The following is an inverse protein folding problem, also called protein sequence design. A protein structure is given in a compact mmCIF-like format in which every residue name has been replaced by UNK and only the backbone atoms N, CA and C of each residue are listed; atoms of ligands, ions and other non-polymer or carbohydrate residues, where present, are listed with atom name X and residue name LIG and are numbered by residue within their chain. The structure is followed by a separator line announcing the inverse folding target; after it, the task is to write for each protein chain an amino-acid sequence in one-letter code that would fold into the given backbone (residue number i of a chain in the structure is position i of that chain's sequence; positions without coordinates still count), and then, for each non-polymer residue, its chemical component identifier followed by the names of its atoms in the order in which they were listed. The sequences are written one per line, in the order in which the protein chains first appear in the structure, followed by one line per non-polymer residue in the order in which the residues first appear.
data_IF_110535287042
#
_entry.id   IF_110535287042
#
_cell.length_a   1.000
_cell.length_b   1.000
_cell.length_c   1.000
_cell.angle_alpha   90.00
_cell.angle_beta   90.00
_cell.angle_gamma   90.00
#
_symmetry.space_group_name_H-M   'P 1'
#
loop_
_entity.id
_entity.type
_entity.pdbx_description
1 polymer ?
#
# COMPACT_ATOMS: atom_id res chain seq x y z
N UNK A 1 -13.68 -8.65 -13.28
CA UNK A 1 -12.22 -7.95 -14.14
C UNK A 1 -13.20 -6.52 -13.71
N UNK A 2 -11.83 -5.96 -13.38
CA UNK A 2 -11.51 -4.26 -13.18
C UNK A 2 -12.71 -3.34 -14.60
N UNK A 3 -12.05 -3.76 -15.64
CA UNK A 3 -12.82 -3.39 -16.67
C UNK A 3 -14.82 -3.26 -16.78
N UNK A 4 -14.84 -4.03 -16.33
CA UNK A 4 -16.61 -4.04 -16.01
C UNK A 4 -16.87 -3.44 -15.13
N UNK A 5 -16.53 -3.65 -14.06
CA UNK A 5 -17.02 -2.54 -12.45
C UNK A 5 -16.86 -1.28 -13.54
N UNK A 6 -15.64 -1.05 -14.11
CA UNK A 6 -16.01 0.68 -14.40
C UNK A 6 -16.86 0.98 -15.38
N UNK A 7 -17.52 0.22 -15.98
CA UNK A 7 -18.48 0.52 -16.71
C UNK A 7 -19.86 0.77 -16.10
N UNK A 8 -20.13 0.04 -15.41
CA UNK A 8 -21.53 0.44 -14.44
C UNK A 8 -21.34 1.50 -13.40
N UNK A 9 -20.29 2.67 -13.65
CA UNK A 9 -20.22 3.65 -13.74
C UNK A 9 -20.02 4.26 -14.65
N UNK A 10 -20.53 5.70 -14.92
CA UNK A 10 -20.06 6.35 -16.06
C UNK A 10 -18.18 6.70 -15.83
N UNK A 11 -17.66 6.15 -15.54
CA UNK A 11 -16.39 6.42 -14.92
C UNK A 11 -16.03 7.45 -13.93
N UNK A 12 -16.88 8.17 -13.24
CA UNK A 12 -17.31 9.44 -12.40
C UNK A 12 -16.47 8.23 -10.43
N UNK A 13 -16.35 7.37 -10.21
CA UNK A 13 -15.91 6.95 -9.24
C UNK A 13 -14.23 6.36 -9.09
N UNK A 14 -13.71 6.56 -10.06
CA UNK A 14 -12.42 5.83 -10.64
C UNK A 14 -11.87 7.12 -10.12
N UNK A 15 -10.62 6.69 -9.38
CA UNK A 15 -9.44 7.88 -9.19
C UNK A 15 -8.53 7.71 -10.46
N UNK A 16 -8.44 8.90 -10.90
CA UNK A 16 -7.42 9.35 -12.23
C UNK A 16 -5.76 9.63 -11.58
N UNK A 17 -5.30 8.24 -12.23
CA UNK A 17 -3.69 8.62 -12.72
C UNK A 17 -3.43 8.93 -13.53
N UNK A 18 -2.56 10.24 -13.88
CA UNK A 18 -1.48 10.18 -15.29
C UNK A 18 0.07 9.94 -14.48
N UNK A 19 0.39 9.25 -15.07
CA UNK A 19 2.07 9.36 -14.66
C UNK A 19 2.84 9.20 -16.43
N UNK A 20 4.18 10.19 -15.93
CA UNK A 20 5.16 9.80 -16.96
C UNK A 20 6.40 10.13 -16.18
N UNK A 21 7.85 9.65 -16.92
CA UNK A 21 9.17 9.78 -16.56
C UNK A 21 9.61 11.02 -17.58
N UNK A 22 8.61 11.49 -18.12
CA UNK A 22 9.14 12.85 -18.40
C UNK A 22 10.33 13.32 -19.07
N UNK A 23 10.62 12.18 -20.38
CA UNK A 23 11.60 12.18 -20.99
C UNK A 23 10.97 11.13 -22.94
N UNK A 24 10.70 12.54 -23.63
CA UNK A 24 10.24 12.12 -24.34
C UNK A 24 10.96 11.86 -25.75
N UNK A 25 10.87 11.22 -26.67
CA UNK A 25 11.79 10.97 -27.44
C UNK A 25 11.38 11.21 -29.45
N UNK A 26 12.38 11.74 -29.50
CA UNK A 26 13.94 11.91 -29.18
C UNK A 26 14.39 12.86 -28.32
N UNK A 27 15.22 12.59 -27.21
CA UNK A 27 15.59 13.62 -26.57
C UNK A 27 16.84 14.10 -26.61
N UNK A 28 17.77 15.32 -26.08
CA UNK A 28 18.81 15.66 -26.13
C UNK A 28 19.73 15.61 -24.51
N UNK A 29 18.56 15.18 -23.78
CA UNK A 29 18.98 14.86 -22.86
C UNK A 29 19.56 13.52 -22.31
N UNK A 30 20.54 13.66 -21.68
CA UNK A 30 22.11 12.68 -21.22
C UNK A 30 20.70 12.14 -20.18
N UNK A 31 20.16 10.48 -20.45
CA UNK A 31 19.36 10.02 -19.39
C UNK A 31 20.34 8.44 -19.63
N UNK A 32 19.61 7.68 -18.52
CA UNK A 32 19.89 6.16 -18.17
C UNK A 32 19.10 5.71 -19.16
N UNK A 33 19.66 4.60 -20.74
CA UNK A 33 18.84 4.31 -20.88
C UNK A 33 17.76 3.15 -20.67
N UNK A 34 18.22 2.32 -19.58
CA UNK A 34 17.79 1.31 -18.89
C UNK A 34 16.75 2.00 -17.41
N UNK A 35 17.28 3.46 -16.99
CA UNK A 35 16.41 3.48 -16.12
C UNK A 35 15.90 5.40 -16.36
N UNK A 36 15.28 5.33 -17.10
CA UNK A 36 14.84 7.56 -18.15
C UNK A 36 14.03 7.80 -16.82
N UNK A 37 14.59 9.11 -16.45
CA UNK A 37 14.01 9.71 -15.91
C UNK A 37 13.92 10.94 -15.93
N UNK A 38 13.46 11.98 -15.03
CA UNK A 38 13.41 13.78 -14.93
C UNK A 38 13.57 14.32 -13.52
N UNK A 39 14.57 13.96 -12.86
CA UNK A 39 14.70 14.10 -11.54
C UNK A 39 14.94 15.59 -11.20
N UNK A 40 14.97 16.50 -12.13
CA UNK A 40 15.28 17.91 -12.02
C UNK A 40 13.17 18.76 -11.94
N UNK A 41 12.99 17.62 -12.44
CA UNK A 41 11.12 17.98 -12.72
C UNK A 41 10.35 17.21 -12.09
N UNK A 42 11.09 16.52 -10.96
CA UNK A 42 10.03 15.51 -10.33
C UNK A 42 9.08 15.69 -9.57
N UNK A 43 7.91 15.83 -9.82
CA UNK A 43 6.62 16.23 -9.57
C UNK A 43 5.35 15.40 -8.90
N UNK A 44 5.04 15.41 -7.67
CA UNK A 44 4.04 14.35 -7.68
C UNK A 44 2.73 15.05 -6.77
N UNK A 45 1.90 15.06 -7.95
CA UNK A 45 1.08 15.97 -7.30
C UNK A 45 -0.67 14.97 -6.85
N UNK A 46 -1.46 15.77 -5.80
CA UNK A 46 -2.68 15.07 -5.57
C UNK A 46 -3.68 16.04 -5.58
N UNK A 47 -4.88 15.92 -6.08
CA UNK A 47 -6.32 16.42 -6.65
C UNK A 47 -7.28 16.05 -5.98
N UNK A 48 -7.47 16.06 -4.66
CA UNK A 48 -8.37 15.26 -3.68
C UNK A 48 -9.55 15.32 -4.14
N UNK A 49 -10.28 17.02 -4.37
CA UNK A 49 -11.63 17.57 -4.80
C UNK A 49 -11.74 17.09 -5.99
N UNK A 50 -11.02 16.73 -6.99
CA UNK A 50 -10.80 15.45 -8.03
C UNK A 50 -10.81 14.20 -8.48
N UNK A 51 -10.52 13.58 -7.59
CA UNK A 51 -9.99 12.36 -7.60
C UNK A 51 -9.07 11.95 -8.67
N UNK A 52 -7.74 12.77 -8.42
CA UNK A 52 -6.93 13.02 -9.49
C UNK A 52 -4.95 12.94 -8.75
N UNK A 53 -4.59 12.18 -9.81
CA UNK A 53 -3.04 12.23 -9.22
C UNK A 53 -2.73 12.23 -10.46
N UNK A 54 -1.22 13.19 -10.37
CA UNK A 54 -0.43 13.45 -11.39
C UNK A 54 1.03 13.36 -11.19
N UNK A 55 1.55 12.40 -11.43
CA UNK A 55 3.15 12.02 -11.10
C UNK A 55 4.27 12.21 -12.87
N UNK A 56 5.12 13.00 -12.44
CA UNK A 56 5.82 13.39 -13.52
C UNK A 56 7.24 13.16 -12.91
N UNK A 57 8.71 12.80 -14.11
CA UNK A 57 9.93 12.61 -13.94
C UNK A 57 10.49 11.62 -13.15
N UNK A 58 9.46 10.49 -12.09
CA UNK A 58 10.52 9.42 -11.40
C UNK A 58 9.72 8.56 -11.62
N UNK A 59 10.14 7.37 -11.91
CA UNK A 59 9.80 5.88 -12.32
C UNK A 59 10.09 5.06 -11.08
N UNK A 60 9.89 5.68 -10.55
CA UNK A 60 10.53 4.70 -8.89
C UNK A 60 9.76 4.89 -7.60
N UNK A 61 8.92 3.03 -7.48
CA UNK A 61 8.63 3.52 -6.52
C UNK A 61 6.58 3.98 -5.92
N UNK A 62 6.97 4.58 -4.90
CA UNK A 62 5.34 5.30 -4.37
C UNK A 62 5.47 6.33 -5.36
N UNK A 63 6.17 7.25 -6.08
CA UNK A 63 6.01 8.18 -6.99
C UNK A 63 5.12 7.47 -8.05
N UNK A 64 6.18 6.68 -8.72
CA UNK A 64 4.93 5.86 -10.10
C UNK A 64 4.26 5.16 -10.03
N UNK A 65 4.45 4.21 -9.07
CA UNK A 65 2.84 3.37 -8.54
C UNK A 65 1.83 3.97 -7.96
N UNK A 66 1.01 4.58 -8.11
CA UNK A 66 0.16 5.95 -7.97
C UNK A 66 -0.80 4.60 -7.05
N UNK A 67 -1.32 3.81 -7.38
CA UNK A 67 -2.06 2.86 -6.51
C UNK A 67 -1.24 2.81 -4.60
N UNK A 68 -0.37 2.67 -5.07
CA UNK A 68 0.16 2.64 -3.51
C UNK A 68 0.35 3.55 -2.22
N UNK A 69 0.97 4.87 -2.26
CA UNK A 69 0.89 5.33 -1.42
C UNK A 69 0.03 7.11 -1.89
N UNK A 70 -0.30 6.97 -3.23
CA UNK A 70 -0.86 8.32 -3.49
C UNK A 70 -2.41 8.00 -3.75
N UNK A 71 -2.20 6.88 -4.32
CA UNK A 71 -3.93 6.33 -3.94
C UNK A 71 -4.47 5.76 -2.51
N UNK A 72 -3.58 5.02 -1.64
CA UNK A 72 -4.25 3.86 -0.90
C UNK A 72 -4.40 4.73 0.45
N UNK A 73 -3.30 5.98 0.76
CA UNK A 73 -3.53 6.54 1.76
C UNK A 73 -3.54 7.90 1.07
N UNK A 74 -3.34 8.97 0.47
CA UNK A 74 -3.18 9.99 -0.14
C UNK A 74 -4.56 10.89 -0.46
N UNK A 75 -5.35 10.22 -1.83
CA UNK A 75 -6.48 10.42 -1.79
C UNK A 75 -7.52 9.30 -1.22
N UNK A 76 -7.08 7.94 -0.83
CA UNK A 76 -7.65 7.28 0.15
C UNK A 76 -8.27 8.32 1.58
N UNK A 77 -7.27 9.00 2.38
CA UNK A 77 -7.60 9.52 3.59
C UNK A 77 -8.81 10.34 3.21
N UNK A 78 -8.94 11.30 2.06
CA UNK A 78 -9.25 12.07 1.45
C UNK A 78 -10.69 11.58 0.90
N UNK A 79 -11.21 10.29 0.64
CA UNK A 79 -12.54 9.91 0.22
C UNK A 79 -13.00 9.14 1.70
N UNK A 80 -12.24 8.83 2.37
CA UNK A 80 -12.14 8.36 3.76
C UNK A 80 -13.25 9.22 4.74
N UNK A 81 -12.57 10.16 5.03
CA UNK A 81 -13.06 11.70 5.73
C UNK A 81 -14.51 11.79 5.01
N UNK A 82 -14.43 11.99 3.60
CA UNK A 82 -15.53 12.12 3.19
C UNK A 82 -16.53 11.20 3.50
N UNK A 83 -16.60 10.18 3.05
CA UNK A 83 -17.27 8.78 3.12
C UNK A 83 -17.80 8.08 4.54
N UNK A 84 -16.99 8.10 5.90
CA UNK A 84 -16.92 7.65 6.92
C UNK A 84 -16.66 6.93 7.20
N UNK A 85 -15.33 6.33 6.63
CA UNK A 85 -14.28 5.19 6.52
C UNK A 85 -13.08 5.89 7.30
N UNK A 86 -11.46 5.13 7.31
CA UNK A 86 -10.67 5.09 7.74
C UNK A 86 -9.00 4.98 6.46
N UNK A 87 -8.37 5.19 6.60
CA UNK A 87 -7.41 4.91 5.35
C UNK A 87 -5.91 4.90 6.03
N UNK A 88 -5.76 4.01 6.49
CA UNK A 88 -4.41 4.43 7.52
C UNK A 88 -3.20 3.38 6.99
N UNK A 89 -2.09 4.08 7.25
CA UNK A 89 -0.32 3.79 7.33
C UNK A 89 -0.23 2.23 8.55
N UNK A 90 -0.76 1.40 8.37
CA UNK A 90 -1.18 0.38 9.07
C UNK A 90 -0.86 -1.29 8.44
N UNK A 91 -0.13 -2.15 9.08
CA UNK A 91 -0.35 -3.41 9.17
C UNK A 91 -1.87 -4.41 9.28
N UNK A 92 -2.21 -5.40 8.83
CA UNK A 92 -3.23 -5.94 9.42
C UNK A 92 -2.12 -7.72 9.89
N UNK A 93 -3.00 -7.63 11.06
CA UNK A 93 -2.38 -9.36 11.29
C UNK A 93 -3.77 -9.84 11.95
N UNK A 94 -3.83 -11.01 11.64
CA UNK A 94 -4.43 -12.30 12.44
C UNK A 94 -3.66 -13.03 14.15
N UNK A 95 -4.13 -13.22 14.82
CA UNK A 95 -2.85 -13.66 15.97
C UNK A 95 -4.45 -14.46 16.11
N UNK A 96 -4.32 -16.10 16.60
CA UNK A 96 -4.66 -17.04 16.75
C UNK A 96 -4.43 -17.34 18.25
N UNK A 97 -4.70 -17.18 19.46
CA UNK A 97 -4.24 -17.97 20.82
C UNK A 97 -4.04 -19.48 21.34
N UNK A 98 -3.42 -20.29 21.95
CA UNK A 98 -3.62 -21.33 21.84
C UNK A 98 -4.99 -22.26 22.46
N UNK A 99 -5.91 -21.40 22.83
CA UNK A 99 -7.05 -21.86 22.63
C UNK A 99 -8.07 -22.08 21.05
N UNK A 100 -7.11 -21.42 20.02
CA UNK A 100 -8.15 -21.77 18.81
C UNK A 100 -8.99 -19.99 18.70
N UNK A 101 -9.02 -19.21 19.51
CA UNK A 101 -9.52 -18.23 19.46
C UNK A 101 -8.85 -16.97 18.24
N UNK A 102 -9.41 -16.92 17.47
CA UNK A 102 -8.49 -15.67 16.43
C UNK A 102 -9.23 -14.38 16.43
N UNK A 103 -7.99 -13.04 16.91
CA UNK A 103 -8.52 -12.11 16.98
C UNK A 103 -7.36 -11.09 15.69
N UNK A 104 -8.05 -9.50 15.52
CA UNK A 104 -7.59 -9.58 14.22
C UNK A 104 -6.65 -7.70 14.77
N UNK A 105 -5.48 -7.46 14.27
CA UNK A 105 -4.80 -6.30 14.94
C UNK A 105 -4.81 -5.61 13.94
N UNK A 106 -4.88 -3.98 13.88
CA UNK A 106 -4.06 -3.15 13.05
C UNK A 106 -2.90 -2.20 13.57
N UNK A 107 -2.08 -1.83 13.15
CA UNK A 107 -1.00 -1.06 13.94
C UNK A 107 0.06 -0.61 13.02
N UNK A 108 -0.08 1.00 13.34
CA UNK A 108 1.29 2.06 12.57
C UNK A 108 2.09 2.08 13.28
N UNK A 109 3.18 2.17 12.31
CA UNK A 109 4.84 2.37 12.59
C UNK A 109 5.39 3.16 11.76
N UNK A 110 6.29 4.45 12.22
CA UNK A 110 7.10 5.19 11.12
C UNK A 110 7.73 3.69 9.55
N UNK A 111 8.16 4.40 9.17
CA UNK A 111 9.36 3.79 8.00
C UNK A 111 9.95 3.28 8.53
N UNK A 112 10.30 2.31 8.24
CA UNK A 112 12.48 1.31 8.92
C UNK A 112 11.93 0.39 10.18
N UNK A 113 10.60 0.96 11.40
CA UNK A 113 10.78 0.42 12.61
C UNK A 113 10.46 -1.06 12.37
N UNK A 114 10.43 -2.09 11.32
CA UNK A 114 10.03 -3.55 11.30
C UNK A 114 8.73 -3.98 11.16
N UNK A 115 7.94 -3.37 10.40
CA UNK A 115 6.49 -3.10 10.58
C UNK A 115 6.00 -4.75 9.78
N UNK A 116 7.05 -4.89 8.67
CA UNK A 116 7.16 -5.93 8.11
C UNK A 116 7.63 -7.59 8.68
N UNK A 117 8.11 -6.99 9.94
CA UNK A 117 8.58 -8.15 10.63
C UNK A 117 7.65 -8.91 11.50
N UNK A 118 6.91 -7.79 12.05
CA UNK A 118 5.75 -7.82 12.61
C UNK A 118 4.55 -8.85 12.21
N UNK A 119 4.09 -7.94 10.80
CA UNK A 119 3.10 -8.52 10.07
C UNK A 119 3.34 -9.97 10.05
N UNK A 120 4.64 -10.48 9.63
CA UNK A 120 4.99 -11.30 9.33
C UNK A 120 5.59 -12.50 10.36
N UNK A 121 5.19 -11.68 11.97
CA UNK A 121 5.78 -12.71 12.50
C UNK A 121 6.15 -13.96 13.00
N UNK A 122 6.86 -14.67 13.45
CA UNK A 122 7.09 -16.05 13.72
C UNK A 122 7.10 -16.11 15.24
N UNK A 123 5.52 -16.13 16.28
CA UNK A 123 5.95 -16.79 17.82
C UNK A 123 6.94 -17.47 18.05
N UNK A 124 8.50 -17.19 18.23
CA UNK A 124 8.96 -17.70 18.90
C UNK A 124 9.22 -18.03 20.42
N UNK A 125 9.16 -19.10 20.95
CA UNK A 125 8.87 -18.95 22.52
C UNK A 125 7.19 -18.93 22.96
N UNK A 126 6.28 -18.83 21.98
CA UNK A 126 4.98 -18.58 22.66
C UNK A 126 3.83 -19.81 21.50
N UNK A 127 4.22 -21.20 22.77
CA UNK A 127 3.20 -22.08 21.92
C UNK A 127 2.17 -21.85 21.78
N UNK A 128 1.61 -22.66 20.76
CA UNK A 128 -0.10 -22.47 20.25
C UNK A 128 -0.16 -21.32 20.06
N UNK A 129 0.76 -19.80 19.77
CA UNK A 129 0.30 -19.11 19.15
C UNK A 129 0.54 -19.13 17.33
N UNK A 130 -0.76 -18.46 16.36
CA UNK A 130 -0.42 -18.31 15.22
C UNK A 130 -0.29 -16.98 14.86
N UNK A 131 0.73 -16.41 13.57
CA UNK A 131 0.19 -15.10 13.35
C UNK A 131 0.20 -14.77 11.51
N UNK A 132 -1.17 -14.56 11.09
CA UNK A 132 -1.43 -14.49 9.85
C UNK A 132 -0.90 -13.02 9.21
N UNK A 133 -0.58 -13.12 8.18
CA UNK A 133 -0.38 -11.55 7.56
C UNK A 133 -1.77 -11.69 6.51
N UNK A 134 -2.27 -10.39 6.76
CA UNK A 134 -2.96 -9.86 5.66
C UNK A 134 -2.97 -8.58 5.28
N UNK A 135 -2.00 -7.78 5.76
CA UNK A 135 -1.46 -6.65 4.96
C UNK A 135 0.26 -5.70 5.79
N UNK A 136 1.02 -5.43 5.31
CA UNK A 136 2.18 -5.14 6.04
C UNK A 136 2.07 -3.32 5.93
N UNK A 137 1.55 -3.07 5.03
CA UNK A 137 1.23 -1.64 4.90
C UNK A 137 0.12 -0.30 5.15
N UNK A 138 -0.89 -1.24 4.24
CA UNK A 138 -1.82 -0.12 4.38
C UNK A 138 -3.40 -0.50 5.05
N UNK A 139 -3.75 0.00 5.74
CA UNK A 139 -5.75 -0.80 5.74
C UNK A 139 -6.54 0.36 5.57
N UNK A 140 -7.82 0.01 4.90
CA UNK A 140 -9.03 0.69 5.04
C UNK A 140 -10.22 -0.15 5.87
N UNK A 141 -10.41 0.66 6.50
CA UNK A 141 -11.45 0.37 7.62
C UNK A 141 -12.44 1.15 7.47
N UNK A 142 -13.95 0.48 7.96
CA UNK A 142 -14.97 0.85 8.02
C UNK A 142 -15.67 0.28 9.36
N UNK A 143 -16.73 0.68 9.97
CA UNK A 143 -17.49 0.15 10.65
C UNK A 143 -18.74 -0.75 10.12
N UNK A 144 -18.67 -2.13 10.49
CA UNK A 144 -20.05 -2.60 9.93
C UNK A 144 -21.20 -2.50 10.50
N UNK A 145 -22.50 -2.93 10.25
CA UNK A 145 -23.53 -2.41 10.89
C UNK A 145 -23.60 -2.94 11.99
N UNK A 146 -23.17 -3.67 12.93
CA UNK A 146 -22.95 -4.19 13.90
C UNK A 146 -21.89 -3.39 14.12
N UNK A 147 -21.35 -2.64 14.08
CA UNK A 147 -20.74 -1.66 15.05
C UNK A 147 -19.37 -1.88 15.40
N UNK A 148 -18.68 -3.14 14.70
CA UNK A 148 -17.34 -3.35 14.22
C UNK A 148 -16.22 -3.27 13.12
N UNK A 149 -15.66 -2.55 13.70
CA UNK A 149 -14.43 -1.65 12.71
C UNK A 149 -14.22 -2.90 12.33
N UNK A 150 -14.03 -3.09 10.76
CA UNK A 150 -13.68 -4.14 9.33
C UNK A 150 -12.79 -3.53 8.85
N UNK A 151 -11.39 -4.43 8.52
CA UNK A 151 -10.25 -3.78 7.57
C UNK A 151 -10.27 -4.52 6.53
N UNK A 152 -9.33 -4.07 5.22
CA UNK A 152 -8.79 -4.54 4.08
C UNK A 152 -7.72 -4.23 3.90
N UNK A 153 -6.69 -5.02 3.43
CA UNK A 153 -5.57 -4.44 2.46
C UNK A 153 -5.71 -4.20 1.12
N UNK A 154 -5.86 -2.99 0.81
CA UNK A 154 -6.32 -2.29 -0.46
C UNK A 154 -5.18 -3.11 -1.69
N UNK A 155 -4.09 -3.91 -1.07
CA UNK A 155 -2.81 -3.68 -1.98
C UNK A 155 -3.05 -5.15 -2.47
N UNK A 156 -2.52 -5.24 -3.60
CA UNK A 156 -2.24 -6.76 -4.16
C UNK A 156 -0.70 -7.33 -3.97
N UNK A 157 0.02 -6.88 -3.14
CA UNK A 157 1.56 -7.37 -2.94
C UNK A 157 2.47 -6.61 -1.68
N UNK A 158 3.36 -7.15 -1.59
CA UNK A 158 4.37 -6.58 -0.71
C UNK A 158 5.19 -5.76 -1.67
N UNK A 159 5.84 -4.27 -1.16
CA UNK A 159 6.70 -3.55 -1.93
C UNK A 159 7.87 -3.03 -0.26
N UNK A 160 8.33 -3.96 -0.15
CA UNK A 160 9.01 -4.06 1.13
C UNK A 160 10.58 -3.76 0.74
N UNK A 161 11.33 -2.88 1.64
CA UNK A 161 12.97 -2.49 2.28
C UNK A 161 13.32 -3.89 2.01
N UNK A 162 14.82 -4.34 1.13
CA UNK A 162 14.97 -5.57 0.79
C UNK A 162 16.45 -5.71 1.64
N UNK A 163 17.24 -4.40 2.02
CA UNK A 163 18.23 -4.89 3.15
C UNK A 163 17.86 -4.81 4.21
N UNK A 164 18.50 -6.35 5.00
CA UNK A 164 17.82 -5.98 6.24
C UNK A 164 16.85 -7.45 6.89
N UNK A 165 16.65 -7.80 5.32
CA UNK A 165 15.67 -8.74 5.33
C UNK A 165 16.80 -9.85 4.62
N UNK A 166 16.52 -11.10 5.85
CA UNK A 166 17.30 -12.33 6.04
C UNK A 166 16.55 -13.26 6.21
N UNK A 167 16.89 -15.10 6.42
CA UNK A 167 16.21 -15.77 7.01
C UNK A 167 16.64 -15.56 8.69
N UNK A 168 17.31 -15.20 8.71
CA UNK A 168 17.00 -14.79 10.64
C UNK A 168 16.44 -13.65 10.83
N UNK A 169 16.07 -12.71 10.01
CA UNK A 169 15.33 -11.57 10.68
C UNK A 169 13.83 -11.87 9.90
N UNK A 170 13.73 -12.28 8.56
CA UNK A 170 11.88 -12.52 8.70
C UNK A 170 12.33 -13.58 6.78
N UNK A 171 12.05 -14.79 7.88
CA UNK A 171 12.16 -15.90 7.11
C UNK A 171 10.89 -16.20 5.74
N UNK A 172 9.75 -15.25 6.50
CA UNK A 172 8.31 -15.76 5.43
C UNK A 172 8.28 -15.01 4.47
N UNK A 173 9.00 -13.33 4.52
CA UNK A 173 9.37 -12.39 3.84
C UNK A 173 10.00 -13.17 2.36
N UNK A 174 10.67 -13.95 2.47
CA UNK A 174 12.04 -14.82 1.50
C UNK A 174 11.59 -15.88 0.90
N UNK A 175 9.73 -16.04 1.06
CA UNK A 175 9.50 -17.49 1.28
C UNK A 175 10.23 -18.99 1.55
N UNK A 176 9.10 -20.41 1.50
CA UNK A 176 9.86 -21.22 1.87
C UNK A 176 10.63 -21.89 0.70
#
# INVERSE_FOLDING_TARGET
NVFNEIKTSDGSDVVKCLHSIGVPLPTDKQVNPTWPCNPEQTLVTHFPERNEIISFGSGYGGNSLCGKKCLALRIGSSLAKREGWLAEHMLIMGVTNPEGVKKYFVAAFPSACGKTNLAMLRPVGLPGYKVECVGDDIAWMHFDDEGRLRAINPEFGFFGVAPGTSKSTNPIALGK
#
